data_IF_544345549961
#
_entry.id   IF_544345549961
#
_cell.length_a   1.000
_cell.length_b   1.000
_cell.length_c   1.000
_cell.angle_alpha   90.00
_cell.angle_beta   90.00
_cell.angle_gamma   90.00
#
_symmetry.space_group_name_H-M   'P 1'
#
loop_
_entity.id
_entity.type
_entity.pdbx_description
1 polymer ?
#
# COMPACT_ATOMS: atom_id res chain seq x y z
N UNK A 1 -21.04 1.73 -1.56
CA UNK A 1 -20.54 2.87 -2.70
C UNK A 1 -19.68 1.62 -3.68
N UNK A 2 -20.03 2.22 -4.91
CA UNK A 2 -19.79 2.14 -6.24
C UNK A 2 -18.01 1.24 -6.74
N UNK A 3 -18.35 0.60 -7.65
CA UNK A 3 -17.25 0.34 -8.20
C UNK A 3 -16.13 1.54 -8.91
N UNK A 4 -16.85 2.37 -9.41
CA UNK A 4 -16.14 3.66 -9.37
C UNK A 4 -15.98 4.46 -8.59
N UNK A 5 -16.45 4.59 -7.30
CA UNK A 5 -16.92 5.25 -5.92
C UNK A 5 -15.18 4.69 -5.28
N UNK A 6 -14.97 3.50 -5.45
CA UNK A 6 -13.95 2.50 -5.30
C UNK A 6 -12.41 2.74 -5.76
N UNK A 7 -12.81 3.27 -7.14
CA UNK A 7 -11.64 3.44 -8.07
C UNK A 7 -11.21 4.65 -7.48
N UNK A 8 -11.91 6.11 -7.37
CA UNK A 8 -11.93 7.19 -6.91
C UNK A 8 -10.86 7.82 -5.46
N UNK A 9 -11.75 6.73 -4.85
CA UNK A 9 -10.53 6.27 -3.44
C UNK A 9 -9.49 6.15 -3.49
N UNK A 10 -9.15 4.86 -4.35
CA UNK A 10 -7.71 4.30 -4.44
C UNK A 10 -6.68 5.32 -4.65
N UNK A 11 -7.70 6.04 -6.43
CA UNK A 11 -6.47 6.86 -6.61
C UNK A 11 -5.95 7.75 -5.50
N UNK A 12 -7.08 8.70 -5.01
CA UNK A 12 -6.39 9.61 -3.76
C UNK A 12 -5.60 8.99 -3.29
N UNK A 13 -6.10 7.67 -2.20
CA UNK A 13 -4.80 6.98 -1.75
C UNK A 13 -3.58 6.90 -1.99
N UNK A 14 -2.99 6.71 -3.35
CA UNK A 14 -2.33 6.20 -3.81
C UNK A 14 -1.38 8.05 -4.09
N UNK A 15 -2.11 9.16 -4.47
CA UNK A 15 -1.34 10.13 -4.85
C UNK A 15 -1.18 10.58 -2.83
N UNK A 16 -1.79 10.33 -1.91
CA UNK A 16 -1.32 10.54 -0.48
C UNK A 16 -0.41 10.15 -0.43
N UNK A 17 0.10 8.51 -0.17
CA UNK A 17 1.03 7.86 0.06
C UNK A 17 2.34 8.10 -0.86
N UNK A 18 2.16 8.74 -1.73
CA UNK A 18 3.39 9.19 -2.79
C UNK A 18 3.65 10.92 -2.47
N UNK A 19 3.23 11.06 -1.70
CA UNK A 19 3.09 13.07 -0.79
C UNK A 19 3.81 12.35 0.50
N UNK A 20 2.93 11.91 1.55
CA UNK A 20 3.33 10.95 2.53
C UNK A 20 5.23 10.81 2.66
N UNK A 21 5.08 9.67 1.72
CA UNK A 21 6.90 9.08 1.68
C UNK A 21 7.20 9.89 0.46
N UNK A 22 7.07 11.49 -0.21
CA UNK A 22 8.08 11.93 -0.85
C UNK A 22 9.44 12.32 0.15
N UNK A 23 9.34 12.84 1.50
CA UNK A 23 10.60 13.11 2.50
C UNK A 23 10.99 11.71 2.76
N UNK A 24 11.03 10.56 2.57
CA UNK A 24 11.80 9.44 2.18
C UNK A 24 13.21 9.89 1.06
N UNK A 25 14.74 9.85 1.80
CA UNK A 25 15.70 10.12 1.23
C UNK A 25 15.89 8.81 0.44
N UNK A 26 15.46 7.92 1.08
CA UNK A 26 15.93 6.47 0.25
C UNK A 26 15.15 6.00 -0.43
N UNK A 27 14.99 6.19 -1.68
CA UNK A 27 14.01 5.15 -2.94
C UNK A 27 13.34 3.86 -2.33
N UNK A 28 14.23 3.05 -1.56
CA UNK A 28 13.41 1.75 -1.10
C UNK A 28 12.32 2.11 0.23
N UNK A 29 13.10 2.74 1.15
CA UNK A 29 11.64 3.09 1.73
C UNK A 29 10.74 4.16 1.47
N UNK A 30 11.18 4.39 0.23
CA UNK A 30 9.66 5.14 -0.53
C UNK A 30 8.49 3.74 -1.02
N UNK A 31 9.33 3.27 -2.20
CA UNK A 31 8.92 2.07 -2.16
C UNK A 31 8.50 0.68 -1.69
N UNK A 32 8.54 0.50 -0.43
CA UNK A 32 7.85 -0.37 0.89
C UNK A 32 6.76 0.21 1.38
N UNK A 33 7.08 1.96 1.16
CA UNK A 33 5.70 2.24 2.27
C UNK A 33 4.53 2.57 1.07
N UNK A 34 5.04 2.69 -0.19
CA UNK A 34 3.73 2.70 -1.52
C UNK A 34 3.35 1.40 -1.49
N UNK A 35 4.27 0.49 -1.13
CA UNK A 35 3.45 -1.00 -1.42
C UNK A 35 2.82 -1.41 -0.29
N UNK A 36 3.40 -0.68 0.78
CA UNK A 36 2.38 -0.95 2.43
C UNK A 36 0.92 -0.96 1.88
N UNK A 37 0.95 0.87 1.89
CA UNK A 37 -0.39 1.45 1.59
C UNK A 37 -1.35 1.28 0.02
N UNK A 38 -0.80 0.34 -0.76
CA UNK A 38 -1.81 -0.36 -1.77
C UNK A 38 -2.00 -1.77 -1.20
N UNK A 39 -1.28 -2.42 -0.60
CA UNK A 39 -1.72 -3.70 0.35
C UNK A 39 -3.12 -3.26 1.13
N UNK A 40 -2.56 -2.56 2.19
CA UNK A 40 -4.13 -2.16 2.94
C UNK A 40 -5.25 -1.93 2.32
N UNK A 41 -5.01 -1.10 0.86
CA UNK A 41 -5.95 -0.61 0.29
C UNK A 41 -6.38 -1.69 -0.98
N UNK A 42 -6.19 -2.70 -0.74
CA UNK A 42 -6.34 -3.74 -1.85
C UNK A 42 -6.92 -5.10 -1.24
N UNK A 43 -8.44 -5.76 -1.23
CA UNK A 43 -9.08 -6.30 -0.46
C UNK A 43 -8.67 -6.90 1.20
N UNK A 44 -9.41 -6.46 1.92
CA UNK A 44 -9.49 -6.66 2.85
C UNK A 44 -9.52 -6.67 4.60
N UNK A 45 -10.28 -6.42 5.48
CA UNK A 45 -10.21 -6.23 6.66
C UNK A 45 -9.09 -6.98 7.33
N UNK A 46 -8.17 -7.25 7.16
CA UNK A 46 -7.30 -8.13 8.37
C UNK A 46 -5.90 -7.27 8.00
N UNK A 47 -4.91 -6.96 8.32
CA UNK A 47 -3.88 -6.06 8.28
C UNK A 47 -2.76 -6.52 8.65
N UNK A 48 -2.55 -7.80 9.37
CA UNK A 48 -1.00 -8.56 9.03
C UNK A 48 -0.36 -8.45 7.89
N UNK A 49 0.90 -8.99 8.65
CA UNK A 49 2.11 -8.48 7.58
C UNK A 49 2.06 -9.70 6.41
N UNK A 50 1.73 -11.21 7.14
CA UNK A 50 1.27 -12.23 6.31
C UNK A 50 0.33 -11.77 4.97
N UNK A 51 -1.11 -11.34 5.68
CA UNK A 51 -2.08 -11.19 4.62
C UNK A 51 -1.33 -10.03 3.42
N UNK A 52 -0.53 -8.80 3.40
CA UNK A 52 -0.32 -7.64 3.25
C UNK A 52 0.87 -8.90 2.02
N UNK A 53 1.55 -9.41 2.80
CA UNK A 53 2.70 -10.25 1.90
C UNK A 53 2.37 -10.96 1.10
N UNK A 54 1.17 -11.86 0.94
CA UNK A 54 0.46 -12.76 0.01
C UNK A 54 -0.15 -11.52 -0.49
N UNK A 55 -1.11 -10.58 -0.60
CA UNK A 55 -1.47 -9.61 -1.34
C UNK A 55 -0.47 -8.96 -2.77
N UNK A 56 0.63 -8.88 -1.89
CA UNK A 56 1.63 -7.94 -2.94
C UNK A 56 2.82 -9.09 -3.51
N UNK A 57 2.67 -10.26 -3.41
CA UNK A 57 3.73 -11.41 -3.86
C UNK A 57 5.12 -10.95 -3.43
N UNK A 58 5.22 -11.01 -2.18
CA UNK A 58 6.61 -10.77 -1.53
C UNK A 58 6.46 -11.35 -0.30
N UNK A 59 7.74 -11.80 0.11
CA UNK A 59 7.93 -12.74 1.33
C UNK A 59 7.61 -11.51 2.62
N UNK A 60 7.34 -11.93 3.61
CA UNK A 60 6.75 -11.13 4.58
C UNK A 60 7.80 -10.61 6.07
N UNK A 61 9.23 -11.23 5.39
CA UNK A 61 10.26 -11.21 6.43
C UNK A 61 11.35 -10.11 5.64
N UNK A 62 10.61 -9.69 4.21
CA UNK A 62 10.79 -8.57 3.03
C UNK A 62 10.42 -7.15 3.86
N UNK A 63 9.20 -7.52 4.46
CA UNK A 63 8.69 -6.16 4.88
C UNK A 63 8.89 -5.97 6.82
N UNK A 64 9.53 -6.80 7.34
CA UNK A 64 9.72 -6.19 8.60
C UNK A 64 11.39 -5.53 8.59
#
# INVERSE_FOLDING_TARGET
>A
MTPQELEAVRARLEMFAAEVFSCFSCADQRRWGERYVRGLLTDGANKSMETMAARLDVNCQGLQ
#
